data_IF_133789116152
#
_entry.id   IF_133789116152
#
_cell.length_a   1.000
_cell.length_b   1.000
_cell.length_c   1.000
_cell.angle_alpha   90.00
_cell.angle_beta   90.00
_cell.angle_gamma   90.00
#
_symmetry.space_group_name_H-M   'P 1'
#
loop_
_entity.id
_entity.type
_entity.pdbx_description
1 polymer ?
#
# COMPACT_ATOMS: atom_id res chain seq x y z
N UNK A 1 -30.22 -54.05 3.21
CA UNK A 1 -29.21 -54.77 2.95
C UNK A 1 -29.07 -54.40 1.26
N UNK A 2 -28.10 -53.66 1.55
CA UNK A 2 -27.14 -53.95 0.73
C UNK A 2 -26.81 -54.15 -0.66
N UNK A 3 -26.67 -53.47 -1.79
CA UNK A 3 -26.62 -54.26 -2.89
C UNK A 3 -24.95 -53.44 -3.24
N UNK A 4 -23.73 -54.06 -3.42
CA UNK A 4 -22.83 -53.74 -3.35
C UNK A 4 -22.37 -53.88 -4.59
N UNK A 5 -21.49 -53.02 -6.15
CA UNK A 5 -21.07 -53.48 -6.89
C UNK A 5 -20.09 -52.51 -6.98
N UNK A 6 -18.81 -53.50 -6.76
CA UNK A 6 -17.20 -52.81 -6.81
C UNK A 6 -17.29 -52.93 -8.29
N UNK A 7 -16.08 -51.28 -8.72
CA UNK A 7 -15.57 -51.06 -9.70
C UNK A 7 -14.38 -51.78 -9.83
N UNK A 8 -14.02 -52.77 -10.67
CA UNK A 8 -12.88 -53.11 -10.86
C UNK A 8 -12.19 -52.74 -12.18
N UNK A 9 -11.20 -52.46 -12.62
CA UNK A 9 -10.01 -51.93 -13.40
C UNK A 9 -10.18 -51.42 -14.72
N UNK A 10 -9.91 -50.07 -14.85
CA UNK A 10 -9.02 -49.46 -15.83
C UNK A 10 -8.00 -49.30 -15.60
N UNK A 11 -7.21 -50.37 -15.80
CA UNK A 11 -5.72 -50.21 -15.84
C UNK A 11 -4.87 -48.90 -16.71
N UNK A 12 -4.42 -48.26 -15.85
CA UNK A 12 -3.67 -46.86 -16.46
C UNK A 12 -1.99 -47.46 -16.79
N UNK A 13 -1.45 -47.72 -17.54
CA UNK A 13 -0.26 -47.96 -18.29
C UNK A 13 0.71 -47.02 -17.65
N UNK A 14 1.58 -47.52 -17.09
CA UNK A 14 3.18 -47.39 -16.56
C UNK A 14 3.76 -46.68 -18.01
N UNK A 15 4.28 -45.38 -17.95
CA UNK A 15 5.14 -44.73 -18.88
C UNK A 15 6.50 -44.79 -18.11
N UNK A 16 7.41 -44.96 -18.61
CA UNK A 16 8.97 -44.78 -18.29
C UNK A 16 9.52 -43.78 -17.55
N UNK A 17 10.21 -43.65 -16.86
CA UNK A 17 10.90 -42.61 -15.71
C UNK A 17 11.94 -41.93 -16.83
N UNK A 18 12.20 -40.44 -17.20
CA UNK A 18 13.48 -39.87 -17.70
C UNK A 18 14.49 -40.58 -17.17
N UNK A 19 15.31 -40.74 -18.50
CA UNK A 19 16.72 -41.44 -18.74
C UNK A 19 18.08 -40.50 -17.64
N UNK A 20 17.71 -39.46 -17.65
CA UNK A 20 18.81 -38.47 -16.96
C UNK A 20 18.93 -38.01 -15.28
N UNK A 21 18.02 -38.27 -14.78
CA UNK A 21 17.72 -37.60 -13.25
C UNK A 21 16.34 -38.86 -13.18
N UNK A 22 17.04 -39.47 -11.78
CA UNK A 22 15.99 -40.33 -10.91
C UNK A 22 15.43 -40.35 -10.18
N UNK A 23 14.71 -38.92 -10.90
CA UNK A 23 14.01 -37.62 -9.55
C UNK A 23 12.76 -38.17 -9.70
N UNK A 24 11.90 -39.06 -8.60
CA UNK A 24 10.70 -38.54 -8.32
C UNK A 24 9.97 -37.30 -8.55
N UNK A 25 8.81 -37.34 -9.12
CA UNK A 25 7.70 -36.08 -9.55
C UNK A 25 6.76 -36.33 -8.26
N UNK A 26 7.10 -35.43 -7.59
CA UNK A 26 5.92 -35.51 -6.43
C UNK A 26 4.76 -34.50 -7.19
N UNK A 27 4.38 -35.74 -7.22
CA UNK A 27 2.30 -35.30 -7.31
C UNK A 27 1.80 -35.02 -5.59
N UNK A 28 1.12 -33.76 -5.74
CA UNK A 28 0.86 -33.70 -4.72
C UNK A 28 -0.66 -34.44 -3.90
N UNK A 29 -0.14 -34.81 -3.24
CA UNK A 29 -1.15 -35.46 -2.23
C UNK A 29 -0.78 -34.35 -0.20
N UNK A 30 -1.23 -34.04 0.16
CA UNK A 30 -1.22 -33.53 1.88
C UNK A 30 -0.20 -34.84 2.41
N UNK A 31 0.85 -34.75 2.78
CA UNK A 31 1.37 -35.67 3.49
C UNK A 31 0.80 -35.75 4.93
N UNK A 32 0.08 -34.76 5.62
CA UNK A 32 -0.74 -35.10 6.71
C UNK A 32 -2.42 -35.37 6.87
N UNK A 33 -2.61 -36.47 7.70
CA UNK A 33 -4.10 -36.58 7.63
C UNK A 33 -4.82 -34.98 8.14
N UNK A 34 -5.41 -34.80 7.87
CA UNK A 34 -6.32 -33.29 8.41
C UNK A 34 -6.79 -33.33 9.23
N UNK A 35 -6.13 -32.39 10.35
CA UNK A 35 -7.06 -32.59 11.95
C UNK A 35 -8.87 -32.30 11.90
N UNK A 36 -9.35 -33.18 12.63
CA UNK A 36 -10.76 -33.15 12.90
C UNK A 36 -11.54 -31.26 13.08
N UNK A 37 -10.55 -30.79 13.83
CA UNK A 37 -10.35 -29.44 14.26
C UNK A 37 -10.30 -28.41 13.12
N UNK A 38 -11.67 -27.56 12.92
CA UNK A 38 -11.71 -26.43 11.94
C UNK A 38 -10.86 -25.59 12.42
N UNK A 39 -9.56 -24.73 11.40
CA UNK A 39 -8.76 -23.85 11.57
C UNK A 39 -9.35 -22.63 11.80
N UNK A 40 -8.47 -21.89 13.21
CA UNK A 40 -9.21 -20.96 14.09
C UNK A 40 -9.01 -20.11 12.78
N UNK A 41 -8.13 -20.01 11.34
CA UNK A 41 -7.96 -18.70 10.96
C UNK A 41 -9.18 -18.78 10.01
N UNK A 42 -9.21 -19.75 9.64
CA UNK A 42 -10.55 -19.84 8.19
C UNK A 42 -12.20 -20.00 9.17
N UNK A 43 -11.88 -20.41 10.39
CA UNK A 43 -13.54 -19.89 10.96
C UNK A 43 -13.75 -18.76 11.43
N UNK A 44 -12.86 -17.59 11.74
CA UNK A 44 -13.03 -16.47 12.04
C UNK A 44 -13.42 -15.60 10.42
N UNK A 45 -12.47 -15.88 9.48
CA UNK A 45 -12.02 -14.73 8.41
C UNK A 45 -12.26 -15.51 7.29
N UNK A 46 -13.14 -17.05 7.44
CA UNK A 46 -13.04 -17.56 6.02
C UNK A 46 -11.84 -17.67 4.55
N UNK A 47 -10.83 -17.08 5.45
CA UNK A 47 -9.40 -17.36 4.83
C UNK A 47 -8.00 -17.69 5.91
N UNK A 48 -7.47 -18.44 5.25
CA UNK A 48 -6.61 -19.17 5.99
C UNK A 48 -5.37 -18.98 4.91
N UNK A 49 -4.08 -18.38 5.16
CA UNK A 49 -2.71 -18.43 4.49
C UNK A 49 -2.08 -19.54 4.48
N UNK A 50 -2.26 -20.68 5.12
CA UNK A 50 -1.98 -21.98 4.66
C UNK A 50 -2.51 -22.69 3.36
N UNK A 51 -3.95 -22.32 3.36
CA UNK A 51 -4.52 -22.94 1.90
C UNK A 51 -4.46 -24.32 2.62
N UNK A 52 -3.95 -25.20 1.28
CA UNK A 52 -4.33 -26.27 1.04
C UNK A 52 -3.15 -26.87 1.62
N UNK A 53 -2.13 -26.45 2.32
CA UNK A 53 -1.08 -26.72 3.06
C UNK A 53 -1.28 -26.73 4.55
N UNK A 54 -2.69 -26.55 4.56
CA UNK A 54 -2.95 -26.37 6.68
C UNK A 54 -3.41 -27.36 6.98
N UNK A 55 -2.59 -27.95 7.82
CA UNK A 55 -3.08 -29.56 8.80
C UNK A 55 -4.74 -28.93 9.38
N UNK A 56 -5.27 -27.92 9.31
CA UNK A 56 -6.54 -27.65 10.45
C UNK A 56 -7.80 -27.93 8.95
N UNK A 57 -8.79 -28.63 9.67
CA UNK A 57 -10.20 -28.32 8.32
C UNK A 57 -10.51 -26.80 8.18
N UNK A 58 -10.69 -27.02 6.71
CA UNK A 58 -11.30 -25.66 5.98
C UNK A 58 -13.34 -26.02 5.54
N UNK A 59 -13.93 -26.05 5.56
CA UNK A 59 -15.34 -26.27 5.66
C UNK A 59 -16.07 -25.08 5.00
N UNK A 60 -16.32 -25.48 4.00
CA UNK A 60 -16.77 -24.70 2.26
C UNK A 60 -18.44 -24.28 3.34
N UNK A 61 -19.03 -24.92 3.85
CA UNK A 61 -20.28 -24.66 4.80
C UNK A 61 -19.60 -23.01 5.33
N UNK A 62 -18.62 -23.24 6.30
CA UNK A 62 -17.94 -22.20 6.95
C UNK A 62 -17.92 -20.61 5.82
N UNK A 63 -17.32 -21.00 5.21
CA UNK A 63 -17.19 -19.84 4.04
C UNK A 63 -18.83 -19.14 3.95
N UNK A 64 -19.23 -20.16 3.19
CA UNK A 64 -20.45 -19.66 2.51
C UNK A 64 -21.73 -18.86 3.70
N UNK A 65 -21.39 -19.37 4.93
CA UNK A 65 -22.17 -18.88 6.36
C UNK A 65 -21.23 -17.56 6.25
N UNK A 66 -20.29 -17.05 6.66
CA UNK A 66 -19.28 -15.70 6.37
C UNK A 66 -19.79 -15.17 5.33
N UNK A 67 -20.13 -15.50 4.39
CA UNK A 67 -20.37 -14.52 2.99
C UNK A 67 -21.99 -14.78 3.07
N UNK A 68 -22.62 -14.89 3.79
CA UNK A 68 -24.02 -14.45 3.80
C UNK A 68 -24.20 -14.07 5.13
N UNK A 69 -23.60 -13.96 6.34
CA UNK A 69 -23.66 -12.88 7.35
C UNK A 69 -23.07 -11.80 6.77
N UNK A 70 -21.90 -11.43 5.92
CA UNK A 70 -21.53 -10.55 5.16
C UNK A 70 -22.49 -9.79 4.56
N UNK A 71 -23.02 -10.82 3.53
CA UNK A 71 -24.07 -10.33 2.37
C UNK A 71 -25.02 -9.17 3.46
N UNK A 72 -25.42 -10.23 4.89
CA UNK A 72 -26.68 -9.16 5.63
C UNK A 72 -26.28 -8.41 6.27
N UNK A 73 -25.42 -8.28 6.35
CA UNK A 73 -24.73 -7.07 7.17
C UNK A 73 -24.42 -6.07 6.18
N UNK A 74 -24.17 -6.16 5.08
CA UNK A 74 -23.56 -5.16 3.66
C UNK A 74 -25.22 -5.18 3.77
N UNK A 75 -26.32 -5.59 3.43
CA UNK A 75 -28.31 -5.35 3.17
C UNK A 75 -28.49 -4.25 4.35
N UNK A 76 -27.87 -4.92 5.49
CA UNK A 76 -28.55 -3.95 6.98
C UNK A 76 -27.86 -2.45 7.23
N UNK A 77 -26.20 -2.73 6.76
CA UNK A 77 -25.28 -1.26 6.50
C UNK A 77 -26.71 -0.22 5.24
N UNK A 78 -26.84 -1.10 4.11
CA UNK A 78 -27.22 -0.10 3.13
C UNK A 78 -28.77 0.30 3.37
N UNK A 79 -29.59 -0.69 4.42
CA UNK A 79 -31.22 -0.05 4.86
C UNK A 79 -30.90 0.91 5.66
N UNK A 80 -29.95 1.28 6.47
CA UNK A 80 -29.75 2.32 7.79
C UNK A 80 -29.31 3.34 7.51
N UNK A 81 -29.34 3.88 5.71
CA UNK A 81 -28.15 5.21 5.39
C UNK A 81 -29.43 6.30 5.64
N UNK A 82 -30.19 6.31 6.58
CA UNK A 82 -31.29 7.42 7.19
C UNK A 82 -31.61 7.57 8.23
N UNK A 83 -30.59 6.71 8.80
CA UNK A 83 -30.25 7.41 10.37
C UNK A 83 -29.00 7.23 11.10
N UNK A 84 -28.36 8.22 11.35
CA UNK A 84 -27.22 8.12 12.06
C UNK A 84 -26.43 6.79 13.10
N UNK A 85 -25.42 6.37 12.85
CA UNK A 85 -24.71 5.80 13.91
C UNK A 85 -25.28 5.23 15.10
N UNK A 86 -24.97 4.27 16.10
CA UNK A 86 -24.76 4.05 17.02
C UNK A 86 -25.22 2.21 17.12
N UNK A 87 -24.21 1.56 18.10
CA UNK A 87 -24.34 0.01 18.03
C UNK A 87 -23.61 -0.46 17.01
N UNK A 88 -22.27 -0.77 16.34
CA UNK A 88 -21.52 -1.84 16.69
C UNK A 88 -20.07 -1.55 16.34
N UNK A 89 -19.45 -2.08 18.19
CA UNK A 89 -18.48 -2.55 18.12
C UNK A 89 -17.68 -1.94 19.63
N UNK A 90 -17.11 -3.00 20.42
CA UNK A 90 -17.03 -2.97 21.86
C UNK A 90 -16.03 -1.67 22.41
N UNK A 91 -16.75 -0.78 22.99
CA UNK A 91 -16.28 0.58 23.01
C UNK A 91 -15.17 0.15 24.34
N UNK A 92 -13.91 0.84 24.15
CA UNK A 92 -13.07 1.02 25.25
C UNK A 92 -13.60 2.08 26.25
N UNK A 93 -14.78 2.16 26.32
CA UNK A 93 -15.38 3.13 27.34
C UNK A 93 -15.57 4.59 26.45
N UNK A 94 -16.44 5.68 26.92
CA UNK A 94 -16.70 7.23 26.22
C UNK A 94 -15.31 7.66 25.58
N UNK A 95 -15.50 7.99 24.69
CA UNK A 95 -15.05 9.07 24.08
C UNK A 95 -12.87 8.11 23.44
N UNK A 96 -12.94 6.90 23.40
CA UNK A 96 -12.22 6.54 23.63
C UNK A 96 -12.23 5.28 21.72
N UNK A 97 -11.15 5.87 20.93
CA UNK A 97 -11.62 5.08 19.68
C UNK A 97 -11.11 3.50 19.47
N UNK A 98 -11.71 2.60 19.42
CA UNK A 98 -11.40 1.57 19.16
C UNK A 98 -10.16 1.02 18.87
N UNK A 99 -9.69 0.19 19.54
CA UNK A 99 -7.93 -0.25 18.94
C UNK A 99 -8.11 -1.62 17.82
N UNK A 100 -8.31 -1.00 16.60
CA UNK A 100 -7.61 -1.56 15.71
C UNK A 100 -6.07 -2.38 15.79
N UNK A 101 -5.97 -3.73 15.84
CA UNK A 101 -5.35 -4.38 15.32
C UNK A 101 -4.49 -4.19 14.65
N UNK A 102 -3.36 -3.09 14.49
CA UNK A 102 -2.70 -3.41 13.22
C UNK A 102 -1.60 -4.48 12.83
N UNK A 103 -2.08 -5.08 12.25
CA UNK A 103 -0.81 -6.36 11.79
C UNK A 103 -1.20 -6.65 10.34
N UNK A 104 0.21 -6.57 9.85
CA UNK A 104 1.07 -6.67 8.76
C UNK A 104 0.05 -5.88 7.84
N UNK A 105 -0.32 -4.97 7.72
CA UNK A 105 -0.69 -4.38 6.60
C UNK A 105 0.25 -4.21 5.08
N UNK A 106 0.95 -3.52 5.78
CA UNK A 106 2.59 -3.56 4.37
C UNK A 106 2.63 -4.74 3.79
N UNK A 107 2.93 -5.87 4.81
CA UNK A 107 3.05 -7.16 4.31
C UNK A 107 2.36 -7.66 3.39
N UNK A 108 0.90 -7.20 3.35
CA UNK A 108 0.12 -8.14 2.95
C UNK A 108 -0.23 -7.29 1.53
N UNK A 109 -0.38 -5.60 1.28
CA UNK A 109 -0.27 -4.86 0.37
C UNK A 109 0.68 -5.20 -0.74
N UNK A 110 2.14 -5.61 -0.17
CA UNK A 110 3.06 -6.41 -0.76
C UNK A 110 3.18 -7.77 -1.40
N UNK A 111 2.89 -8.42 -0.64
CA UNK A 111 2.39 -10.03 -1.35
C UNK A 111 1.28 -9.82 -2.34
N UNK A 112 0.37 -9.08 -2.05
CA UNK A 112 -1.06 -8.77 -2.80
C UNK A 112 -0.16 -8.21 -4.53
N UNK A 113 0.52 -7.48 -4.07
CA UNK A 113 1.26 -6.31 -5.46
C UNK A 113 2.07 -7.69 -6.37
N UNK A 114 2.76 -8.18 -5.52
CA UNK A 114 4.21 -9.18 -5.87
C UNK A 114 3.03 -10.49 -6.98
N UNK A 115 1.84 -10.56 -6.48
CA UNK A 115 1.09 -12.04 -7.28
C UNK A 115 0.30 -11.10 -8.34
N UNK A 116 0.08 -9.56 -8.01
CA UNK A 116 -0.08 -8.79 -9.17
C UNK A 116 0.17 -8.47 -10.24
N UNK A 117 1.74 -7.96 -9.96
CA UNK A 117 2.51 -7.40 -11.13
C UNK A 117 3.56 -8.45 -11.47
N UNK A 118 3.99 -9.06 -10.45
CA UNK A 118 5.36 -10.14 -10.31
C UNK A 118 6.47 -8.64 -10.01
N UNK A 119 7.43 -9.51 -9.66
CA UNK A 119 9.06 -9.03 -9.21
C UNK A 119 9.94 -8.11 -10.54
N UNK A 120 9.60 -9.08 -11.27
CA UNK A 120 10.56 -8.75 -12.99
C UNK A 120 10.54 -7.17 -12.96
N UNK A 121 8.95 -6.54 -13.30
CA UNK A 121 8.40 -5.93 -13.42
C UNK A 121 8.40 -3.96 -12.37
N UNK A 122 8.32 -4.83 -11.05
CA UNK A 122 8.40 -3.87 -10.03
C UNK A 122 9.93 -3.53 -9.72
N UNK A 123 10.83 -4.15 -10.36
CA UNK A 123 11.93 -3.86 -10.96
C UNK A 123 12.98 -2.61 -11.63
N UNK A 124 11.89 -2.76 -12.84
CA UNK A 124 12.17 -2.06 -13.68
C UNK A 124 11.96 -0.38 -12.85
N UNK A 125 12.78 0.66 -14.11
CA UNK A 125 13.36 1.75 -14.00
C UNK A 125 13.76 2.18 -12.55
N UNK A 126 13.12 3.19 -11.83
CA UNK A 126 13.63 3.31 -10.28
C UNK A 126 12.79 2.77 -9.21
N UNK A 127 12.03 1.50 -9.55
CA UNK A 127 11.00 0.54 -8.70
C UNK A 127 10.34 1.40 -8.32
N UNK A 128 9.48 1.24 -6.98
CA UNK A 128 8.61 1.35 -6.48
C UNK A 128 7.90 3.14 -5.75
N UNK A 129 7.14 3.61 -6.13
CA UNK A 129 6.96 4.99 -5.52
C UNK A 129 6.16 4.49 -4.47
N UNK A 130 6.01 4.89 -3.03
CA UNK A 130 5.57 4.73 -1.71
C UNK A 130 5.00 5.76 -1.91
N UNK A 131 4.04 6.18 -2.32
CA UNK A 131 3.49 7.53 -1.59
C UNK A 131 2.55 8.01 -0.11
N UNK A 132 2.95 8.73 0.56
CA UNK A 132 2.58 8.63 1.84
C UNK A 132 2.88 7.47 2.83
N UNK A 133 4.14 7.12 2.63
CA UNK A 133 4.75 6.00 3.02
C UNK A 133 4.27 5.82 4.77
N UNK A 134 4.66 7.06 5.23
CA UNK A 134 3.89 7.07 6.70
C UNK A 134 5.30 7.09 7.22
N UNK A 135 5.83 5.60 7.66
CA UNK A 135 6.66 5.35 8.58
C UNK A 135 8.15 4.55 7.84
N UNK A 136 7.28 3.95 6.38
CA UNK A 136 8.43 3.66 5.44
C UNK A 136 8.66 2.29 5.38
N UNK A 137 7.60 1.87 6.24
CA UNK A 137 7.45 -0.05 6.11
C UNK A 137 7.48 -0.58 4.86
N UNK A 138 6.17 -0.19 3.95
CA UNK A 138 6.29 -0.81 2.96
C UNK A 138 7.80 -0.78 1.62
N UNK A 139 8.00 0.76 1.48
CA UNK A 139 9.01 1.01 0.95
C UNK A 139 10.62 -0.15 1.40
N UNK A 140 10.88 -0.33 2.88
CA UNK A 140 11.45 -1.14 3.09
C UNK A 140 11.46 -2.84 2.93
N UNK A 141 9.56 -3.35 3.05
CA UNK A 141 10.15 -4.56 3.38
C UNK A 141 10.29 -5.36 1.44
N UNK A 142 10.21 -3.95 0.79
CA UNK A 142 10.31 -4.23 -0.75
C UNK A 142 11.47 -4.49 -0.81
N UNK A 143 12.13 -3.75 -0.84
CA UNK A 143 13.78 -3.48 -0.62
C UNK A 143 14.70 -4.16 -0.24
N UNK A 144 14.28 -5.01 1.17
CA UNK A 144 15.08 -5.99 2.20
C UNK A 144 15.06 -6.94 1.78
N UNK A 145 13.37 -7.16 1.17
CA UNK A 145 13.09 -8.72 1.53
C UNK A 145 12.51 -9.26 -0.28
N UNK A 146 12.52 -8.35 -0.81
CA UNK A 146 12.54 -8.85 -2.17
C UNK A 146 13.75 -7.78 -3.11
N UNK A 147 14.59 -7.20 -2.46
CA UNK A 147 15.57 -6.55 -3.53
C UNK A 147 15.00 -5.41 -4.03
N UNK A 148 13.81 -5.13 -4.47
CA UNK A 148 13.07 -4.29 -5.05
C UNK A 148 13.26 -2.82 -4.45
N UNK A 149 14.11 -1.87 -5.50
CA UNK A 149 13.95 -0.33 -5.36
C UNK A 149 12.68 0.33 -5.34
N UNK A 150 13.11 1.03 -4.01
CA UNK A 150 11.61 1.24 -3.53
C UNK A 150 12.10 3.57 -2.92
N UNK A 151 11.52 3.92 -3.40
CA UNK A 151 11.52 5.44 -2.93
C UNK A 151 10.42 5.72 -2.03
N UNK A 152 10.34 6.37 -0.69
CA UNK A 152 9.79 6.61 -0.18
C UNK A 152 8.97 7.96 -0.54
N UNK A 153 7.82 8.62 -0.42
CA UNK A 153 7.28 9.80 -1.08
C UNK A 153 6.69 10.40 0.58
N UNK A 154 7.23 10.95 1.31
CA UNK A 154 6.41 11.07 2.76
C UNK A 154 7.07 12.65 3.20
N UNK A 155 6.57 13.74 3.85
CA UNK A 155 7.39 14.46 4.31
C UNK A 155 7.76 14.61 5.55
N UNK A 156 7.63 13.32 6.26
CA UNK A 156 8.28 13.74 7.48
C UNK A 156 9.17 12.35 7.42
N UNK A 157 10.07 12.68 8.15
CA UNK A 157 11.23 11.20 8.64
C UNK A 157 10.68 9.78 8.99
N UNK A 158 11.40 8.97 8.04
CA UNK A 158 11.11 7.54 8.13
C UNK A 158 11.60 7.18 9.39
N UNK A 159 10.66 6.25 10.53
CA UNK A 159 10.93 5.52 11.56
C UNK A 159 10.88 3.96 11.25
N UNK A 160 12.55 3.95 10.98
CA UNK A 160 12.70 2.34 10.52
C UNK A 160 13.37 1.37 11.63
N UNK A 161 13.84 2.22 12.70
CA UNK A 161 14.42 1.56 13.79
C UNK A 161 14.30 0.18 14.10
N UNK A 162 12.47 -0.33 14.14
CA UNK A 162 12.25 -1.26 14.78
C UNK A 162 11.93 -2.57 13.42
N UNK A 163 11.83 -1.77 11.80
CA UNK A 163 12.09 -2.62 10.94
C UNK A 163 13.87 -3.83 10.33
N UNK A 164 14.09 -2.44 11.01
CA UNK A 164 15.77 -3.22 10.78
C UNK A 164 16.18 -4.06 11.71
N UNK A 165 15.70 -3.76 13.47
CA UNK A 165 16.10 -5.13 14.32
C UNK A 165 14.86 -6.33 13.76
N UNK A 166 13.37 -6.43 12.99
CA UNK A 166 13.44 -6.95 13.06
C UNK A 166 13.60 -7.63 11.62
N UNK A 167 14.46 -7.33 10.72
CA UNK A 167 15.17 -7.86 9.64
C UNK A 167 16.28 -8.91 10.74
N UNK A 168 17.26 -7.91 11.18
CA UNK A 168 18.51 -8.68 11.93
C UNK A 168 17.61 -9.98 12.86
N UNK A 169 17.31 -9.84 13.32
CA UNK A 169 16.19 -10.99 14.08
C UNK A 169 16.01 -11.73 13.65
N UNK A 170 15.56 -11.40 12.15
CA UNK A 170 14.93 -12.74 11.15
C UNK A 170 13.34 -13.43 11.08
N UNK A 171 12.31 -11.70 11.92
CA UNK A 171 11.16 -11.96 12.27
C UNK A 171 10.42 -12.11 10.62
N UNK A 172 11.04 -11.55 9.82
CA UNK A 172 9.93 -12.07 8.46
C UNK A 172 10.23 -12.82 7.58
N UNK A 173 10.82 -13.97 8.43
CA UNK A 173 11.42 -15.54 7.78
C UNK A 173 10.58 -16.61 8.72
N UNK A 174 10.27 -16.35 10.42
CA UNK A 174 9.55 -16.58 10.88
C UNK A 174 8.06 -17.62 10.57
N UNK A 175 7.73 -17.08 9.30
CA UNK A 175 6.50 -17.66 9.23
C UNK A 175 6.58 -18.54 7.86
N UNK A 176 7.22 -19.57 7.78
CA UNK A 176 7.29 -20.31 6.30
C UNK A 176 6.32 -19.86 4.97
N UNK A 177 5.47 -20.22 5.66
CA UNK A 177 4.26 -19.51 4.63
C UNK A 177 4.42 -18.49 3.91
N UNK A 178 5.16 -17.41 4.58
CA UNK A 178 5.38 -16.31 3.55
C UNK A 178 6.90 -16.24 3.26
N UNK A 179 7.85 -17.29 3.65
CA UNK A 179 8.79 -17.76 3.28
C UNK A 179 9.42 -17.06 1.24
N UNK A 180 8.13 -17.55 0.23
CA UNK A 180 8.43 -17.53 -0.74
C UNK A 180 8.63 -16.21 -1.19
N UNK A 181 7.48 -15.21 -0.47
CA UNK A 181 7.50 -14.17 -1.03
C UNK A 181 8.87 -12.95 -0.52
N UNK A 182 9.68 -13.41 0.18
CA UNK A 182 10.81 -12.89 0.71
C UNK A 182 12.18 -13.55 0.07
N UNK A 183 11.99 -13.20 -1.59
CA UNK A 183 13.03 -13.40 -2.51
C UNK A 183 14.47 -13.14 -2.22
N UNK A 184 14.79 -12.32 -1.71
CA UNK A 184 16.00 -11.63 -0.87
C UNK A 184 16.72 -12.74 0.19
N UNK A 185 16.14 -12.74 1.01
CA UNK A 185 16.13 -13.45 1.82
C UNK A 185 16.22 -15.55 1.74
N UNK A 186 15.76 -15.89 0.30
CA UNK A 186 15.99 -16.90 0.35
C UNK A 186 17.04 -17.67 -0.75
N UNK A 187 18.03 -16.74 -0.85
CA UNK A 187 19.68 -17.12 -1.24
C UNK A 187 20.32 -17.85 -0.53
N UNK A 188 19.60 -17.22 1.09
CA UNK A 188 20.54 -17.77 2.48
C UNK A 188 19.91 -18.82 2.99
N UNK A 189 19.01 -19.17 3.12
CA UNK A 189 17.91 -19.90 3.94
C UNK A 189 18.47 -21.19 3.76
N UNK A 190 19.54 -21.63 3.75
CA UNK A 190 20.05 -22.91 3.78
C UNK A 190 20.91 -22.75 4.80
N UNK A 191 20.17 -23.00 6.10
CA UNK A 191 21.52 -23.26 7.38
C UNK A 191 21.06 -22.30 8.17
N UNK A 192 20.94 -22.39 9.39
CA UNK A 192 20.79 -21.58 10.86
C UNK A 192 22.18 -21.22 10.92
N UNK A 193 22.48 -20.02 10.09
CA UNK A 193 23.17 -19.01 10.28
C UNK A 193 23.03 -17.71 10.10
N UNK A 194 22.94 -16.86 10.77
CA UNK A 194 22.41 -15.28 10.41
C UNK A 194 24.09 -14.68 9.55
N UNK A 195 24.01 -14.85 8.33
CA UNK A 195 24.84 -14.01 7.24
C UNK A 195 24.66 -12.95 8.02
N UNK A 196 25.12 -11.44 8.27
CA UNK A 196 24.85 -10.08 8.28
C UNK A 196 23.88 -9.81 7.32
N UNK A 197 22.44 -10.20 6.72
CA UNK A 197 21.62 -9.21 5.94
C UNK A 197 21.70 -7.88 5.74
N UNK A 198 21.98 -7.29 4.81
CA UNK A 198 22.08 -6.15 4.75
C UNK A 198 21.03 -5.13 4.67
N UNK A 199 20.79 -4.33 5.23
CA UNK A 199 19.88 -3.88 5.36
C UNK A 199 20.16 -2.62 5.22
N UNK A 200 19.58 -2.10 3.59
CA UNK A 200 18.99 -0.78 3.19
C UNK A 200 18.28 -0.54 3.39
N UNK A 201 18.31 1.46 3.39
CA UNK A 201 17.47 2.15 3.55
C UNK A 201 16.68 2.36 2.41
N UNK A 202 15.38 2.83 2.18
CA UNK A 202 15.12 3.02 1.03
C UNK A 202 15.08 4.57 0.83
N UNK A 203 15.08 4.86 -0.59
CA UNK A 203 15.24 6.31 -0.92
C UNK A 203 14.16 7.13 -0.28
N UNK A 204 14.28 8.29 0.60
CA UNK A 204 13.37 9.13 0.99
C UNK A 204 13.02 10.19 0.12
N UNK A 205 12.41 10.68 -0.80
CA UNK A 205 11.93 11.87 -1.48
C UNK A 205 11.10 12.87 -0.32
N UNK A 206 11.34 13.32 0.42
CA UNK A 206 10.83 14.16 1.25
C UNK A 206 10.23 15.74 1.10
N UNK A 207 8.91 15.36 0.43
CA UNK A 207 8.50 16.55 -0.04
C UNK A 207 7.17 15.87 0.01
N UNK A 208 5.79 17.62 -0.07
CA UNK A 208 4.58 17.60 -0.07
C UNK A 208 3.98 18.03 -1.67
N UNK A 209 2.90 17.04 -2.09
CA UNK A 209 2.73 16.99 -3.75
C UNK A 209 1.75 18.55 -3.49
N UNK A 210 2.60 19.54 -4.31
CA UNK A 210 1.76 20.87 -4.43
C UNK A 210 1.53 20.89 -6.07
N UNK A 211 1.01 21.98 -6.38
CA UNK A 211 0.15 22.49 -7.98
C UNK A 211 1.25 22.32 -9.25
N UNK A 212 2.10 22.71 -8.44
CA UNK A 212 3.74 23.33 -9.31
C UNK A 212 4.12 21.69 -9.52
N UNK A 213 4.35 20.99 -8.69
CA UNK A 213 4.88 19.48 -8.86
C UNK A 213 3.95 19.45 -9.92
N UNK A 214 2.49 18.81 -9.53
CA UNK A 214 1.49 17.99 -10.19
C UNK A 214 1.48 18.74 -12.18
N UNK A 215 1.95 19.88 -11.87
CA UNK A 215 1.86 20.59 -13.25
C UNK A 215 2.89 19.70 -14.08
N UNK A 216 4.04 19.81 -13.68
CA UNK A 216 5.57 19.22 -14.11
C UNK A 216 5.34 18.53 -14.52
N UNK A 217 5.00 17.17 -13.24
CA UNK A 217 4.11 16.07 -13.59
C UNK A 217 3.37 15.26 -15.01
N UNK A 218 2.59 16.77 -15.48
CA UNK A 218 1.42 16.62 -15.94
C UNK A 218 0.15 15.98 -15.65
N UNK A 219 0.17 16.17 -14.16
CA UNK A 219 -0.83 15.98 -13.48
C UNK A 219 -1.56 16.68 -13.52
N UNK A 220 -3.38 16.85 -13.14
CA UNK A 220 -4.17 17.72 -13.61
C UNK A 220 -4.55 18.09 -11.67
N UNK A 221 -4.16 19.44 -11.72
CA UNK A 221 -4.85 19.50 -10.12
C UNK A 221 -5.72 20.59 -9.95
N UNK A 222 -6.63 20.31 -8.61
CA UNK A 222 -7.53 20.31 -8.64
C UNK A 222 -7.74 22.02 -8.34
N UNK A 223 -8.51 22.67 -9.17
CA UNK A 223 -8.35 24.64 -9.10
C UNK A 223 -6.72 25.37 -9.59
N UNK A 224 -6.08 24.77 -9.89
CA UNK A 224 -5.28 25.17 -11.37
C UNK A 224 -5.36 26.23 -12.40
N UNK A 225 -4.10 26.88 -12.41
CA UNK A 225 -4.67 27.60 -13.65
C UNK A 225 -5.30 27.14 -15.38
N UNK A 226 -5.35 25.42 -15.21
CA UNK A 226 -5.68 24.85 -16.15
C UNK A 226 -7.01 24.05 -16.14
N UNK A 227 -7.97 24.04 -14.98
CA UNK A 227 -8.94 23.89 -14.50
C UNK A 227 -10.20 24.10 -15.26
N UNK A 228 -9.96 25.57 -15.48
CA UNK A 228 -11.00 25.99 -16.87
C UNK A 228 -11.38 26.05 -17.96
N UNK A 229 -9.65 25.25 -18.55
CA UNK A 229 -9.62 25.44 -19.87
C UNK A 229 -10.07 24.34 -20.39
N UNK A 230 -9.70 23.14 -19.71
CA UNK A 230 -10.63 21.68 -20.55
C UNK A 230 -11.99 21.24 -20.20
N UNK A 231 -12.85 22.15 -19.66
CA UNK A 231 -14.11 21.67 -19.82
C UNK A 231 -14.81 22.36 -21.18
N UNK A 232 -14.12 23.61 -21.93
CA UNK A 232 -14.41 24.28 -22.90
C UNK A 232 -13.61 23.64 -24.51
N UNK A 233 -12.93 22.62 -23.92
CA UNK A 233 -12.45 21.60 -25.27
C UNK A 233 -13.18 20.56 -25.63
N UNK A 234 -13.90 19.82 -24.59
CA UNK A 234 -14.41 18.22 -25.07
C UNK A 234 -16.08 18.76 -25.65
N UNK A 235 -16.37 20.01 -25.81
CA UNK A 235 -17.34 20.65 -26.82
C UNK A 235 -16.98 20.08 -28.21
N UNK A 236 -16.12 20.21 -29.07
CA UNK A 236 -15.37 20.30 -30.57
C UNK A 236 -14.11 19.54 -30.61
N UNK A 237 -14.03 18.15 -31.29
CA UNK A 237 -13.14 17.13 -31.63
C UNK A 237 -13.60 15.74 -32.27
N UNK A 238 -14.61 15.64 -33.12
CA UNK A 238 -14.81 14.46 -34.11
C UNK A 238 -14.01 14.02 -35.10
N UNK A 239 -13.77 13.23 -34.74
CA UNK A 239 -13.36 11.42 -35.72
C UNK A 239 -11.88 12.23 -36.52
N UNK A 240 -10.98 10.96 -36.71
CA UNK A 240 -10.09 10.46 -37.69
C UNK A 240 -9.50 9.27 -36.89
N UNK A 241 -10.14 8.39 -37.80
CA UNK A 241 -9.25 6.90 -37.73
C UNK A 241 -7.90 6.48 -38.36
N UNK A 242 -6.89 6.17 -37.61
CA UNK A 242 -6.06 6.38 -38.13
C UNK A 242 -5.28 4.67 -37.90
N UNK A 243 -5.62 3.67 -38.89
CA UNK A 243 -5.00 2.18 -38.50
C UNK A 243 -4.13 1.78 -37.75
N UNK A 244 -3.46 1.14 -37.10
CA UNK A 244 -2.21 0.41 -36.42
C UNK A 244 -1.81 -0.51 -37.46
N UNK A 245 -0.54 -0.38 -38.11
CA UNK A 245 0.18 -1.70 -38.68
C UNK A 245 1.39 -1.59 -37.45
N UNK A 246 1.25 -2.88 -36.16
CA UNK A 246 2.53 -3.14 -36.01
C UNK A 246 3.83 -3.79 -36.71
N UNK A 247 4.93 -2.89 -35.99
CA UNK A 247 6.07 -3.64 -35.73
C UNK A 247 6.76 -3.62 -34.36
N UNK A 248 7.16 -4.62 -34.12
CA UNK A 248 7.78 -5.31 -32.76
C UNK A 248 8.97 -4.82 -32.45
N UNK A 249 9.15 -3.95 -31.89
CA UNK A 249 10.64 -3.28 -31.32
C UNK A 249 10.74 -3.31 -29.87
N UNK A 250 11.64 -4.32 -29.25
CA UNK A 250 11.86 -4.69 -28.24
C UNK A 250 11.95 -2.81 -26.93
N UNK A 251 11.65 -3.22 -26.27
CA UNK A 251 11.70 -1.68 -25.36
C UNK A 251 13.00 -1.49 -24.78
N UNK A 252 13.70 -0.69 -25.25
CA UNK A 252 14.63 0.48 -24.67
C UNK A 252 13.97 1.51 -23.44
N UNK A 253 14.63 0.97 -22.68
CA UNK A 253 14.18 1.78 -21.43
C UNK A 253 14.31 3.66 -21.88
N UNK A 254 13.14 4.27 -21.74
CA UNK A 254 13.14 5.88 -22.70
C UNK A 254 13.83 6.62 -21.93
N UNK A 255 15.10 6.99 -22.45
CA UNK A 255 16.04 7.89 -21.65
C UNK A 255 14.67 8.66 -21.04
N UNK A 256 15.13 8.70 -19.06
CA UNK A 256 14.27 9.19 -18.66
C UNK A 256 14.47 11.05 -19.40
N UNK A 257 13.29 11.88 -19.93
CA UNK A 257 13.14 13.05 -20.10
C UNK A 257 13.93 13.82 -19.49
N UNK A 258 14.65 14.74 -20.06
CA UNK A 258 14.99 15.76 -18.65
C UNK A 258 14.08 16.52 -18.23
N UNK A 259 14.65 16.99 -16.41
CA UNK A 259 13.25 17.46 -15.86
C UNK A 259 12.57 18.92 -17.00
N UNK A 260 11.38 19.41 -17.02
CA UNK A 260 10.87 20.70 -17.21
C UNK A 260 11.29 22.04 -16.72
N UNK A 261 11.79 22.79 -17.52
CA UNK A 261 11.88 24.26 -16.83
C UNK A 261 10.97 24.49 -15.58
N UNK A 262 11.36 24.79 -14.48
CA UNK A 262 11.07 24.87 -13.01
C UNK A 262 11.06 23.67 -12.58
N UNK A 263 10.52 22.93 -12.38
CA UNK A 263 10.82 21.81 -11.57
C UNK A 263 11.97 21.73 -10.89
N UNK A 264 13.30 22.28 -10.51
CA UNK A 264 14.01 22.58 -9.66
C UNK A 264 13.20 23.54 -8.54
N UNK A 265 13.03 24.69 -8.97
CA UNK A 265 11.61 25.61 -7.98
C UNK A 265 10.69 24.72 -7.34
N UNK A 266 9.97 24.44 -8.19
CA UNK A 266 8.50 23.45 -7.71
C UNK A 266 9.14 22.10 -6.53
N UNK A 267 10.09 21.67 -6.91
CA UNK A 267 10.65 20.55 -5.84
C UNK A 267 11.30 21.45 -4.98
N UNK A 268 11.98 22.73 -4.71
CA UNK A 268 12.73 23.24 -3.45
C UNK A 268 11.21 23.55 -2.74
N UNK A 269 10.07 24.34 -2.94
CA UNK A 269 9.25 24.62 -2.71
C UNK A 269 8.47 23.46 -1.95
N UNK A 270 7.87 22.15 -2.56
CA UNK A 270 7.82 21.07 -2.21
C UNK A 270 8.31 20.47 -0.85
N UNK A 271 9.79 20.54 -0.92
CA UNK A 271 10.32 20.32 0.19
C UNK A 271 10.77 21.10 1.08
N UNK A 272 10.59 22.27 1.31
CA UNK A 272 10.50 23.54 2.50
C UNK A 272 9.04 23.48 2.90
N UNK A 273 7.88 23.27 2.41
CA UNK A 273 6.52 22.72 2.34
C UNK A 273 6.32 21.61 3.74
N UNK A 274 7.80 20.89 3.52
CA UNK A 274 7.15 19.21 4.10
C UNK A 274 8.11 19.63 5.65
N UNK A 275 9.13 20.76 5.76
CA UNK A 275 9.64 20.90 6.58
C UNK A 275 8.56 21.03 7.99
N UNK A 276 7.64 22.13 7.94
CA UNK A 276 7.01 23.06 8.34
C UNK A 276 5.49 21.91 8.74
N UNK A 277 5.77 20.87 8.12
CA UNK A 277 4.40 20.08 8.59
C UNK A 277 4.31 19.09 9.54
N UNK A 278 3.42 19.29 10.37
CA UNK A 278 3.33 17.99 11.22
C UNK A 278 1.80 17.44 11.77
N UNK A 279 1.64 16.07 12.43
CA UNK A 279 0.43 15.61 12.34
C UNK A 279 -0.61 15.92 13.36
N UNK A 280 -1.46 16.15 12.60
CA UNK A 280 -2.71 17.18 14.01
C UNK A 280 -3.79 16.01 13.63
N UNK A 281 -4.89 16.06 14.89
CA UNK A 281 -6.30 15.54 15.08
C UNK A 281 -7.06 15.73 13.42
N UNK A 282 -6.64 16.57 12.68
CA UNK A 282 -7.46 17.39 11.79
C UNK A 282 -6.46 16.86 10.29
N UNK A 283 -5.36 15.94 10.60
CA UNK A 283 -4.67 15.22 9.33
C UNK A 283 -3.03 15.96 9.35
N UNK A 284 -2.61 16.30 8.11
CA UNK A 284 -1.31 17.31 8.10
C UNK A 284 -1.76 18.34 7.83
N UNK A 285 -1.07 19.00 8.76
CA UNK A 285 -1.16 20.96 8.96
C UNK A 285 0.11 21.20 8.72
N UNK A 286 0.35 22.77 8.31
CA UNK A 286 1.31 23.76 8.41
C UNK A 286 1.40 23.90 10.12
N UNK A 287 2.51 24.70 10.71
CA UNK A 287 2.23 25.13 11.76
C UNK A 287 1.21 26.49 12.00
N UNK A 288 1.77 27.07 10.69
CA UNK A 288 0.95 28.53 10.86
C UNK A 288 -0.85 28.17 9.92
N UNK A 289 -0.96 26.97 9.19
CA UNK A 289 -2.40 26.93 9.84
C UNK A 289 -3.10 25.76 10.79
N UNK A 290 -1.98 25.21 11.34
CA UNK A 290 -2.53 25.15 13.22
C UNK A 290 -2.80 26.13 14.02
N UNK A 291 -1.99 26.98 13.94
CA UNK A 291 -2.08 28.35 15.11
C UNK A 291 -3.51 29.32 14.29
N UNK A 292 -3.68 29.43 13.07
CA UNK A 292 -4.84 30.24 12.63
C UNK A 292 -5.97 29.46 12.88
N UNK A 293 -6.29 28.03 12.78
CA UNK A 293 -7.49 27.03 13.47
C UNK A 293 -7.62 27.37 14.62
N UNK A 294 -6.69 27.35 15.16
CA UNK A 294 -6.79 27.81 16.97
C UNK A 294 -7.13 28.95 17.51
N UNK A 295 -6.97 29.86 16.55
CA UNK A 295 -7.53 31.41 16.50
C UNK A 295 -9.04 31.46 16.26
N UNK A 296 -9.58 30.76 15.14
CA UNK A 296 -11.01 30.51 15.23
C UNK A 296 -12.16 29.71 15.40
N UNK A 297 -11.03 29.11 16.66
CA UNK A 297 -11.51 28.04 17.72
C UNK A 297 -11.59 28.52 19.33
N UNK A 298 -12.03 30.13 19.74
CA UNK A 298 -11.46 30.48 21.12
C UNK A 298 -12.51 31.59 21.34
N UNK A 299 -13.72 31.70 21.75
CA UNK A 299 -14.20 32.17 23.04
C UNK A 299 -14.99 30.76 23.92
N UNK A 300 -14.58 30.74 25.10
CA UNK A 300 -14.43 29.39 25.94
C UNK A 300 -13.48 29.52 26.65
N UNK A 301 -13.86 29.77 27.72
CA UNK A 301 -13.10 30.09 28.91
C UNK A 301 -11.96 29.01 29.31
N UNK A 302 -11.25 29.16 30.13
CA UNK A 302 -9.65 28.47 30.11
C UNK A 302 -9.92 27.19 31.16
N UNK A 303 -9.08 26.31 31.16
CA UNK A 303 -9.27 24.78 31.80
C UNK A 303 -7.90 25.64 33.00
N UNK A 304 -7.84 24.37 33.94
CA UNK A 304 -7.52 24.77 35.24
C UNK A 304 -6.31 24.22 35.16
N UNK A 305 -4.82 24.51 35.41
CA UNK A 305 -3.68 24.01 35.70
C UNK A 305 -3.79 22.65 36.75
N UNK A 306 -3.37 21.57 36.41
CA UNK A 306 -3.13 20.38 37.45
C UNK A 306 -1.53 19.90 37.53
N UNK A 307 -0.73 20.58 38.40
CA UNK A 307 0.69 20.25 38.42
C UNK A 307 0.53 18.77 38.88
N UNK A 308 1.23 17.33 37.82
CA UNK A 308 1.52 15.90 37.90
C UNK A 308 2.84 15.97 37.85
N UNK A 309 3.46 16.10 39.04
CA UNK A 309 4.81 15.55 39.14
C UNK A 309 5.33 14.26 39.02
N UNK A 310 6.50 14.05 37.89
CA UNK A 310 6.99 12.62 37.88
C UNK A 310 7.93 12.11 37.14
N UNK A 311 8.99 12.50 38.49
CA UNK A 311 10.70 12.07 38.06
C UNK A 311 10.85 11.32 37.03
N UNK A 312 12.48 11.85 36.70
CA UNK A 312 13.10 11.29 35.52
C UNK A 312 13.05 9.63 36.17
N UNK A 313 13.87 9.38 34.60
CA UNK A 313 15.24 8.52 35.05
C UNK A 313 16.22 8.59 33.55
N UNK A 314 17.29 9.20 33.78
CA UNK A 314 17.62 9.05 32.90
C UNK A 314 19.08 7.84 32.45
N UNK A 315 19.42 7.54 31.29
CA UNK A 315 20.46 6.73 30.96
C UNK A 315 20.96 6.65 29.66
N UNK A 316 22.09 7.84 30.14
CA UNK A 316 22.98 8.12 29.14
C UNK A 316 23.49 6.99 28.75
N UNK A 317 23.82 6.46 27.65
CA UNK A 317 25.30 5.73 27.40
C UNK A 317 25.33 5.66 25.80
N UNK A 318 26.54 6.28 25.75
CA UNK A 318 26.70 6.58 24.24
C UNK A 318 27.09 5.88 23.31
N UNK A 319 27.61 6.02 22.07
CA UNK A 319 28.36 5.90 20.61
C UNK A 319 29.41 5.10 20.74
N UNK A 320 29.76 4.38 19.88
CA UNK A 320 29.86 4.81 18.77
C UNK A 320 30.02 3.18 17.90
N UNK A 321 29.68 3.93 16.05
CA UNK A 321 29.24 2.77 15.11
C UNK A 321 30.57 2.94 13.77
N UNK A 322 30.93 2.01 13.77
CA UNK A 322 32.34 2.29 12.64
C UNK A 322 31.59 2.84 11.54
N UNK A 323 32.61 3.72 10.73
CA UNK A 323 32.49 4.22 9.33
C UNK A 323 33.01 3.86 8.27
N UNK A 324 32.33 3.45 7.07
CA UNK A 324 32.82 2.86 5.96
C UNK A 324 31.97 3.01 4.39
N UNK A 325 32.43 4.47 3.86
CA UNK A 325 32.16 4.89 2.52
C UNK A 325 30.50 5.08 1.98
N UNK A 326 30.33 6.45 1.28
CA UNK A 326 30.12 6.56 0.07
C UNK A 326 29.61 5.61 -0.83
N UNK A 327 28.36 5.49 -0.68
CA UNK A 327 27.29 6.64 -1.62
C UNK A 327 25.69 6.73 -1.36
N UNK A 328 25.47 7.86 -0.53
CA UNK A 328 23.92 7.49 -0.22
C UNK A 328 23.65 7.88 1.35
N UNK A 329 24.12 9.09 1.50
CA UNK A 329 23.91 9.22 2.82
C UNK A 329 22.71 9.50 3.30
N UNK A 330 22.28 8.88 4.53
CA UNK A 330 21.02 9.12 5.45
C UNK A 330 20.94 10.10 6.39
N UNK A 331 21.49 11.25 6.25
CA UNK A 331 21.30 12.38 6.64
C UNK A 331 19.96 13.44 6.57
N UNK A 332 19.06 12.62 6.15
CA UNK A 332 17.59 13.58 6.44
C UNK A 332 17.09 14.37 5.11
N UNK A 333 18.35 14.53 4.48
CA UNK A 333 18.22 16.00 3.64
C UNK A 333 17.30 15.57 2.90
N UNK A 334 16.38 16.04 1.75
CA UNK A 334 16.05 15.66 0.56
C UNK A 334 16.95 15.55 -0.38
N UNK A 335 16.49 14.61 -0.92
CA UNK A 335 17.56 14.34 -2.42
C UNK A 335 17.53 15.42 -3.50
N UNK A 336 18.60 15.10 -3.76
CA UNK A 336 19.04 16.60 -5.08
C UNK A 336 18.01 16.48 -6.25
N UNK A 337 17.36 17.50 -7.20
CA UNK A 337 16.33 17.59 -7.28
C UNK A 337 16.09 16.66 -9.00
N UNK A 338 17.35 16.71 -9.73
CA UNK A 338 17.27 16.08 -10.76
C UNK A 338 17.36 14.27 -10.72
N UNK A 339 17.77 13.79 -9.17
CA UNK A 339 17.51 12.38 -8.47
C UNK A 339 16.14 11.80 -8.42
N UNK A 340 15.87 13.06 -7.81
CA UNK A 340 14.23 13.25 -7.52
C UNK A 340 12.77 12.78 -8.55
N UNK A 341 13.41 13.77 -9.75
CA UNK A 341 12.39 13.88 -11.11
C UNK A 341 13.01 12.64 -11.22
N UNK A 342 14.05 11.31 -11.58
CA UNK A 342 14.30 10.41 -12.10
C UNK A 342 13.76 9.44 -11.24
N UNK A 343 13.11 9.67 -9.75
CA UNK A 343 12.81 8.22 -8.75
C UNK A 343 11.08 8.50 -9.33
N UNK A 344 10.34 9.85 -9.21
CA UNK A 344 9.08 10.10 -10.03
C UNK A 344 8.78 9.16 -11.23
N UNK A 345 9.34 10.20 -12.30
CA UNK A 345 9.14 9.51 -13.91
C UNK A 345 9.95 8.20 -13.87
N UNK A 346 10.95 7.63 -13.46
CA UNK A 346 11.52 6.26 -13.55
C UNK A 346 10.15 4.85 -12.66
N UNK A 347 9.29 5.17 -12.58
CA UNK A 347 8.61 4.67 -11.04
C UNK A 347 8.59 3.53 -12.17
N UNK A 348 8.05 1.94 -11.93
CA UNK A 348 7.48 1.11 -11.93
C UNK A 348 6.41 0.32 -11.69
N UNK A 349 5.85 1.03 -10.36
CA UNK A 349 4.86 0.70 -9.73
C UNK A 349 4.57 2.29 -9.02
N UNK A 350 3.27 2.57 -8.52
CA UNK A 350 2.91 3.17 -8.08
C UNK A 350 2.31 2.82 -5.95
N UNK A 351 2.34 2.81 -5.18
CA UNK A 351 1.26 2.22 -4.16
C UNK A 351 0.89 3.40 -2.75
N UNK A 352 0.26 2.69 -2.17
CA UNK A 352 -0.11 3.50 -1.31
C UNK A 352 -1.03 3.27 -0.20
N UNK A 353 -0.24 3.05 0.98
CA UNK A 353 -0.97 2.32 2.30
C UNK A 353 -1.52 3.15 3.08
N UNK A 354 -3.16 3.63 3.29
CA UNK A 354 -3.32 4.63 4.02
C UNK A 354 -3.32 6.29 3.71
N UNK A 355 -3.03 6.46 2.35
CA UNK A 355 -2.43 8.09 1.95
C UNK A 355 -2.86 9.07 2.38
N UNK A 356 -4.33 8.96 2.73
CA UNK A 356 -4.84 10.46 3.77
C UNK A 356 -5.19 11.15 2.59
N UNK A 357 -4.56 12.57 2.81
CA UNK A 357 -5.26 13.55 1.85
C UNK A 357 -3.72 13.37 0.58
N UNK A 358 -3.42 12.58 0.35
CA UNK A 358 -2.17 11.90 -0.94
C UNK A 358 -2.63 10.91 -1.66
N UNK A 359 -3.79 10.45 -1.36
CA UNK A 359 -4.71 9.27 -1.77
C UNK A 359 -5.08 9.63 -3.46
N UNK A 360 -5.38 11.12 -3.52
CA UNK A 360 -5.70 11.22 -5.12
C UNK A 360 -4.52 11.57 -5.76
N UNK A 361 -3.68 11.77 -5.55
CA UNK A 361 -2.61 12.34 -6.18
C UNK A 361 -2.11 11.45 -6.62
N UNK A 362 -1.58 10.07 -5.73
CA UNK A 362 -0.94 8.69 -5.43
C UNK A 362 -2.03 8.27 -7.27
N UNK A 363 -3.07 8.15 -6.98
CA UNK A 363 -3.93 7.73 -7.97
C UNK A 363 -3.49 8.43 -9.74
N UNK A 364 -4.02 9.64 -9.60
CA UNK A 364 -3.48 10.33 -10.91
C UNK A 364 -2.34 10.76 -11.30
N UNK A 365 -1.03 10.52 -9.77
CA UNK A 365 0.47 10.48 -10.48
C UNK A 365 0.72 8.97 -11.34
N UNK A 366 0.24 7.85 -10.80
CA UNK A 366 0.16 6.70 -11.54
C UNK A 366 -0.81 6.46 -12.75
N UNK A 367 -1.53 7.17 -12.97
CA UNK A 367 -2.24 7.06 -14.28
C UNK A 367 -2.11 8.40 -15.46
N UNK A 368 -0.86 9.52 -14.61
CA UNK A 368 0.41 10.60 -15.18
C UNK A 368 1.15 9.37 -16.31
N UNK A 369 1.28 8.49 -15.29
CA UNK A 369 3.37 7.29 -15.65
C UNK A 369 2.97 6.10 -16.31
N UNK A 370 1.53 6.08 -16.18
CA UNK A 370 0.91 5.01 -16.91
C UNK A 370 1.39 4.11 -16.33
N UNK A 371 1.20 3.77 -15.16
CA UNK A 371 1.94 2.31 -14.53
C UNK A 371 0.89 1.58 -13.68
N UNK A 372 1.74 0.64 -13.13
CA UNK A 372 0.26 -0.16 -12.09
C UNK A 372 0.44 0.05 -10.83
N UNK A 373 -0.67 0.48 -10.06
CA UNK A 373 -0.80 1.10 -8.96
C UNK A 373 -1.64 0.16 -7.84
N UNK A 374 -1.63 -0.07 -6.56
CA UNK A 374 -2.37 -0.31 -5.68
C UNK A 374 -1.97 1.04 -4.21
N UNK A 375 -3.57 1.31 -4.15
CA UNK A 375 -3.81 2.07 -3.33
C UNK A 375 -5.18 1.80 -2.37
N UNK A 376 -4.62 1.85 -1.12
CA UNK A 376 -5.39 1.47 -0.32
C UNK A 376 -6.29 3.00 0.76
N UNK A 377 -7.53 3.20 0.39
CA UNK A 377 -7.84 4.70 0.78
C UNK A 377 -8.59 4.13 1.96
N UNK A 378 -8.21 5.34 3.09
CA UNK A 378 -8.75 4.85 4.27
C UNK A 378 -9.62 6.65 4.99
N UNK A 379 -9.75 7.52 5.07
CA UNK A 379 -10.27 8.61 5.01
C UNK A 379 -10.52 10.01 3.76
N UNK A 380 -11.58 10.23 3.61
CA UNK A 380 -12.01 11.14 2.23
C UNK A 380 -11.70 12.30 2.43
N UNK A 381 -11.39 13.56 3.59
CA UNK A 381 -11.03 14.83 4.22
C UNK A 381 -12.02 15.31 3.03
N UNK A 382 -13.30 15.30 3.20
CA UNK A 382 -14.75 15.72 2.41
C UNK A 382 -14.21 17.11 2.37
N UNK A 383 -14.05 17.76 3.49
CA UNK A 383 -13.64 19.29 4.11
C UNK A 383 -12.67 20.04 3.65
N UNK A 384 -11.75 19.07 3.63
CA UNK A 384 -10.06 19.67 2.49
C UNK A 384 -10.28 19.72 1.10
N UNK A 385 -11.30 18.67 0.87
CA UNK A 385 -11.39 18.48 -1.03
C UNK A 385 -12.75 18.75 -1.20
N UNK A 386 -13.37 19.92 -0.99
CA UNK A 386 -14.86 20.00 -1.03
C UNK A 386 -15.35 19.95 -2.87
N UNK A 387 -14.22 19.87 -3.21
CA UNK A 387 -14.32 19.91 -5.05
C UNK A 387 -14.88 18.73 -5.52
N UNK A 388 -14.75 17.41 -4.95
CA UNK A 388 -14.66 16.11 -5.30
C UNK A 388 -16.17 15.72 -5.84
N UNK A 389 -16.33 15.19 -6.76
CA UNK A 389 -17.57 14.94 -6.93
C UNK A 389 -17.44 13.86 -7.69
N UNK A 390 -18.47 12.76 -7.30
CA UNK A 390 -19.08 11.62 -8.45
C UNK A 390 -19.45 11.93 -9.79
N UNK A 391 -19.40 10.98 -11.08
CA UNK A 391 -20.41 11.25 -12.44
C UNK A 391 -21.41 12.17 -12.32
N UNK A 392 -22.50 11.74 -11.35
CA UNK A 392 -24.00 11.92 -11.14
C UNK A 392 -23.70 13.48 -10.48
N UNK A 393 -22.95 13.91 -10.17
CA UNK A 393 -22.97 15.28 -9.59
C UNK A 393 -22.87 15.15 -8.01
N UNK A 394 -23.05 14.03 -7.62
CA UNK A 394 -22.94 14.13 -5.77
C UNK A 394 -22.02 14.49 -5.30
N UNK A 395 -21.10 15.33 -4.02
CA UNK A 395 -20.27 15.25 -2.93
C UNK A 395 -19.86 14.12 -2.74
N UNK A 396 -18.75 13.79 -2.77
CA UNK A 396 -17.64 12.72 -2.19
C UNK A 396 -17.79 12.73 -0.74
N UNK A 397 -18.65 12.24 -0.52
CA UNK A 397 -18.60 12.65 1.71
C UNK A 397 -18.25 11.36 2.46
N UNK A 398 -18.81 9.95 1.63
CA UNK A 398 -17.95 8.61 2.66
C UNK A 398 -16.72 8.09 1.96
N UNK A 399 -16.59 7.47 2.77
CA UNK A 399 -15.72 6.18 2.26
C UNK A 399 -16.02 5.51 0.86
N UNK A 400 -17.25 5.13 0.69
CA UNK A 400 -17.79 4.71 -0.71
C UNK A 400 -18.05 5.20 -1.31
N UNK A 401 -18.68 6.38 -1.48
CA UNK A 401 -18.32 7.45 -2.45
C UNK A 401 -16.82 8.02 -3.25
N UNK A 402 -16.10 7.60 -1.96
CA UNK A 402 -14.73 7.98 -2.12
C UNK A 402 -13.93 7.01 -3.21
N UNK A 403 -14.12 5.71 -2.91
CA UNK A 403 -13.81 4.65 -3.77
C UNK A 403 -14.11 4.96 -5.35
N UNK A 404 -15.61 5.25 -5.25
CA UNK A 404 -16.33 4.89 -6.78
C UNK A 404 -15.61 6.58 -7.30
N UNK A 405 -15.53 7.22 -7.06
CA UNK A 405 -14.56 8.83 -7.76
C UNK A 405 -13.47 8.12 -7.66
N UNK A 406 -12.46 7.31 -7.03
CA UNK A 406 -11.26 7.33 -7.57
C UNK A 406 -11.58 6.38 -8.55
N UNK A 407 -12.20 4.75 -8.57
CA UNK A 407 -12.78 4.55 -9.92
C UNK A 407 -13.17 4.56 -11.23
N UNK A 408 -13.93 6.37 -11.15
CA UNK A 408 -14.26 6.83 -12.10
C UNK A 408 -13.31 7.26 -13.04
N UNK A 409 -12.10 7.46 -12.57
CA UNK A 409 -11.16 8.50 -13.07
C UNK A 409 -10.36 7.68 -14.33
N UNK A 410 -10.75 6.55 -14.53
CA UNK A 410 -10.40 5.49 -15.59
C UNK A 410 -10.76 3.99 -15.32
N UNK A 411 -10.98 3.31 -16.45
CA UNK A 411 -11.80 2.01 -16.58
C UNK A 411 -11.38 1.07 -16.38
N UNK A 412 -9.75 1.57 -16.36
CA UNK A 412 -8.94 0.02 -16.04
C UNK A 412 -8.78 0.27 -14.11
N UNK A 413 -9.52 0.69 -13.93
CA UNK A 413 -8.90 1.02 -12.22
C UNK A 413 -10.33 -0.51 -11.64
N UNK A 414 -9.84 -1.28 -10.59
CA UNK A 414 -10.52 -1.81 -9.97
C UNK A 414 -10.15 -2.23 -8.91
N UNK A 415 -11.52 -2.93 -7.94
CA UNK A 415 -11.36 -3.10 -6.43
C UNK A 415 -10.93 -4.19 -5.85
N UNK A 416 -10.31 -4.24 -5.08
CA UNK A 416 -9.83 -5.53 -4.19
C UNK A 416 -10.04 -5.49 -3.07
N UNK A 417 -10.19 -6.62 -2.48
CA UNK A 417 -10.74 -6.40 -0.67
C UNK A 417 -9.64 -7.60 0.17
N UNK A 418 -8.32 -6.67 0.91
CA UNK A 418 -6.99 -7.51 1.52
C UNK A 418 -7.68 -7.73 3.03
N UNK A 419 -6.87 -9.02 3.02
CA UNK A 419 -7.28 -10.06 4.68
C UNK A 419 -6.68 -8.88 5.67
N UNK A 420 -7.64 -8.14 6.37
CA UNK A 420 -6.52 -7.37 7.20
C UNK A 420 -7.90 -6.43 8.12
N UNK A 421 -8.08 -5.97 9.14
CA UNK A 421 -9.17 -5.34 9.55
C UNK A 421 -8.70 -4.37 9.23
N UNK A 422 -9.77 -3.37 9.40
CA UNK A 422 -9.84 -1.67 9.39
C UNK A 422 -10.37 -1.51 7.96
N UNK A 423 -9.89 -0.38 7.75
CA UNK A 423 -10.07 0.39 5.76
C UNK A 423 -9.70 -0.67 4.86
N UNK A 424 -9.48 -1.50 4.44
CA UNK A 424 -8.65 -2.64 3.54
C UNK A 424 -8.99 -2.69 1.96
N UNK A 425 -10.29 -2.00 1.59
CA UNK A 425 -10.26 -1.97 -0.21
C UNK A 425 -9.28 -1.43 -0.97
N UNK A 426 -8.69 -1.80 -1.11
CA UNK A 426 -7.90 -1.73 -2.54
C UNK A 426 -8.15 -1.08 -3.70
N UNK A 427 -8.09 0.29 -4.40
CA UNK A 427 -7.96 0.37 -5.74
C UNK A 427 -6.71 0.31 -6.02
N UNK A 428 -7.11 -0.36 -7.08
CA UNK A 428 -5.79 -1.32 -8.19
C UNK A 428 -5.71 -0.72 -9.92
N UNK A 429 -4.63 -0.61 -10.58
CA UNK A 429 -4.73 -1.14 -11.63
C UNK A 429 -3.40 -1.66 -11.92
N UNK A 430 -3.33 -2.41 -13.30
CA UNK A 430 -2.47 -3.43 -13.51
C UNK A 430 -1.83 -2.82 -15.26
#
# INVERSE_FOLDING_TARGET
MALAVAHKHLVAKFETPCATCNAPILQGESMFPASDSVCKHWERMGVCFYKDRCVFRHPAERLEELQRVAARQAAFKAARRTTNDIRCKENRGPGKRNRVRNRFRAGTLRRWLLDAVGEDRLRRGSGILDVAAGKGELAFEFLNLNGIPSTALEPRPLQLERHVKWLQRGYYNWNAVFAPYNSATAEGAQGRVAREQPCDMPAHLRMVATPAVAACLGIAWPGGPDAVSREAQRSEGGGAQAQETAEQTTPRLPCLEEPPAGWERAYAMACEAAEDLRWTHRGLRSDHESAAAAHEAGDGEPAVETQGTASSIEVEESFQTPTVADDGEADGRPLGAAVAWRALRGASAVVAMHPDQATEFAVDLALALDVPMAVVPCCVYASDFPHRRLPDGRRVTSHEDFVEYLCSKHPSIGTATLPFEGKNTLVFRR
#
